data_IF_311292932371
#
_entry.id   IF_311292932371
#
_cell.length_a   1.000
_cell.length_b   1.000
_cell.length_c   1.000
_cell.angle_alpha   90.00
_cell.angle_beta   90.00
_cell.angle_gamma   90.00
#
_symmetry.space_group_name_H-M   'P 1'
#
loop_
_entity.id
_entity.type
_entity.pdbx_description
1 polymer ?
#
# COMPACT_ATOMS: atom_id res chain seq x y z
N UNK A 1 -14.06 -19.74 5.58
CA UNK A 1 -12.89 -19.63 5.84
C UNK A 1 -12.57 -18.04 6.39
N UNK A 2 -12.05 -17.97 7.52
CA UNK A 2 -12.09 -16.04 8.15
C UNK A 2 -10.45 -16.38 7.65
N UNK A 3 -10.41 -15.07 6.72
CA UNK A 3 -8.83 -14.59 6.41
C UNK A 3 -8.42 -13.86 7.54
N UNK A 4 -7.24 -13.92 8.12
CA UNK A 4 -6.58 -12.88 9.33
C UNK A 4 -6.13 -11.81 8.24
N UNK A 5 -7.20 -10.79 9.24
CA UNK A 5 -7.06 -9.09 8.48
C UNK A 5 -6.19 -8.32 9.06
N UNK A 6 -5.05 -8.93 9.48
CA UNK A 6 -4.55 -7.65 10.41
C UNK A 6 -2.93 -7.33 9.77
N UNK A 7 -3.27 -7.48 8.34
CA UNK A 7 -2.31 -7.64 6.96
C UNK A 7 -1.66 -6.73 6.83
N UNK A 8 -2.06 -5.39 7.22
CA UNK A 8 -2.52 -3.82 6.83
C UNK A 8 -1.27 -2.90 6.79
N UNK A 9 -1.78 -1.24 6.79
CA UNK A 9 -0.88 -0.46 7.58
C UNK A 9 -2.13 0.27 8.25
N UNK A 10 -1.30 0.11 9.73
CA UNK A 10 -2.46 1.25 10.55
C UNK A 10 -2.30 2.39 10.50
N UNK A 11 -3.24 3.52 10.59
CA UNK A 11 -3.00 4.64 10.85
C UNK A 11 -4.38 4.65 12.25
N UNK A 12 -3.75 5.61 12.76
CA UNK A 12 -4.19 6.61 13.77
C UNK A 12 -4.38 7.87 13.70
N UNK A 13 -5.77 7.96 13.04
CA UNK A 13 -6.99 8.98 12.86
C UNK A 13 -7.48 9.50 14.25
N UNK A 14 -7.57 11.27 13.58
CA UNK A 14 -8.33 11.99 14.70
C UNK A 14 -9.25 13.22 13.83
N UNK A 15 -10.55 13.27 14.11
CA UNK A 15 -10.65 14.16 13.10
C UNK A 15 -11.11 15.51 14.35
N UNK A 16 -10.35 16.77 13.76
CA UNK A 16 -10.60 18.11 14.43
C UNK A 16 -11.19 19.14 13.58
N UNK A 17 -12.11 19.34 14.57
CA UNK A 17 -13.92 19.86 14.34
C UNK A 17 -13.58 20.97 13.67
N UNK A 18 -12.49 21.39 14.78
CA UNK A 18 -12.01 22.81 15.09
C UNK A 18 -10.31 23.08 15.11
N UNK A 19 -9.75 23.30 13.30
CA UNK A 19 -8.35 23.37 12.79
C UNK A 19 -7.42 22.80 13.82
N UNK A 20 -7.18 23.47 15.35
CA UNK A 20 -6.13 24.06 15.97
C UNK A 20 -6.58 24.23 17.45
N UNK A 21 -6.87 23.02 17.79
CA UNK A 21 -6.86 22.90 19.76
C UNK A 21 -6.04 21.87 19.64
N UNK A 22 -5.11 22.36 20.31
CA UNK A 22 -3.66 21.76 20.68
C UNK A 22 -4.21 20.88 21.73
N UNK A 23 -4.62 21.23 22.95
CA UNK A 23 -5.04 20.49 23.97
C UNK A 23 -5.89 19.31 24.00
N UNK A 24 -6.63 19.24 22.63
CA UNK A 24 -7.77 18.22 21.94
C UNK A 24 -6.21 17.13 21.31
N UNK A 25 -5.46 17.88 20.45
CA UNK A 25 -4.06 17.20 19.92
C UNK A 25 -3.25 15.69 20.98
N UNK A 26 -3.65 16.36 22.04
CA UNK A 26 -2.91 15.58 23.24
C UNK A 26 -3.38 14.50 23.68
N UNK A 27 -4.98 14.66 23.71
CA UNK A 27 -5.93 13.52 24.26
C UNK A 27 -6.11 12.24 23.48
N UNK A 28 -5.74 11.34 24.06
CA UNK A 28 -5.88 10.06 23.46
C UNK A 28 -6.93 9.11 23.24
N UNK A 29 -8.13 10.03 24.19
CA UNK A 29 -9.46 9.58 23.61
C UNK A 29 -10.27 9.55 22.60
N UNK A 30 -9.90 10.17 21.98
CA UNK A 30 -10.63 10.43 20.49
C UNK A 30 -9.56 9.91 19.21
N UNK A 31 -8.42 8.82 19.62
CA UNK A 31 -8.15 8.67 18.06
C UNK A 31 -8.49 7.02 17.66
N UNK A 32 -8.71 7.25 16.62
CA UNK A 32 -9.42 5.88 15.65
C UNK A 32 -8.33 5.63 15.19
N UNK A 33 -8.27 4.12 15.14
CA UNK A 33 -7.02 3.35 14.42
C UNK A 33 -8.19 2.93 13.30
N UNK A 34 -7.32 2.95 11.81
CA UNK A 34 -7.84 1.92 10.76
C UNK A 34 -6.44 1.51 10.28
N UNK A 35 -7.54 0.02 9.50
CA UNK A 35 -6.31 -0.83 8.87
C UNK A 35 -6.53 -0.52 7.52
N UNK A 36 -5.30 -0.23 6.77
CA UNK A 36 -5.70 -0.18 5.59
C UNK A 36 -4.98 -0.80 5.00
N UNK A 37 -5.33 -1.30 3.82
CA UNK A 37 -4.80 -3.10 3.02
C UNK A 37 -4.91 -2.80 1.66
N UNK A 38 -5.72 -1.65 0.88
CA UNK A 38 -6.19 -1.55 -0.43
C UNK A 38 -6.24 -0.03 -0.69
N UNK A 39 -6.37 0.44 -1.72
CA UNK A 39 -6.62 1.69 -2.04
C UNK A 39 -7.17 1.48 -3.58
N UNK A 40 -8.36 1.76 -4.17
CA UNK A 40 -8.99 1.43 -4.76
C UNK A 40 -9.56 2.33 -5.48
N UNK A 41 -10.02 2.99 -7.06
CA UNK A 41 -10.23 3.83 -7.68
C UNK A 41 -10.72 3.31 -9.04
N UNK A 42 -11.91 3.42 -9.64
CA UNK A 42 -12.03 2.86 -10.46
C UNK A 42 -11.41 1.47 -10.88
N UNK A 43 -10.70 1.32 -12.01
CA UNK A 43 -10.41 -0.07 -12.55
C UNK A 43 -8.57 -0.18 -11.67
N UNK A 44 -8.03 0.94 -11.20
CA UNK A 44 -6.86 0.82 -10.34
C UNK A 44 -6.81 0.64 -9.03
N UNK A 45 -6.22 -0.41 -8.84
CA UNK A 45 -5.79 -1.40 -7.50
C UNK A 45 -4.51 -1.14 -7.21
N UNK A 46 -4.40 -0.37 -5.44
CA UNK A 46 -3.45 -0.78 -4.97
C UNK A 46 -3.25 -1.38 -3.57
N UNK A 47 -2.32 -2.09 -3.34
CA UNK A 47 -2.36 -2.87 -2.13
C UNK A 47 -1.19 -2.84 -1.47
N UNK A 48 -1.29 -2.57 -0.50
CA UNK A 48 -0.73 -1.73 0.83
C UNK A 48 0.18 -2.96 2.29
N UNK A 49 0.62 -3.00 3.10
CA UNK A 49 1.33 -3.97 4.26
C UNK A 49 2.59 -3.37 4.50
N UNK A 50 2.74 -3.41 5.60
CA UNK A 50 4.31 -3.42 6.51
C UNK A 50 5.08 -4.43 6.21
N UNK A 51 5.03 -5.87 5.68
CA UNK A 51 6.21 -6.50 5.14
C UNK A 51 6.11 -7.31 3.60
N UNK A 52 7.00 -7.93 3.36
CA UNK A 52 6.98 -8.96 1.74
C UNK A 52 5.97 -9.67 2.11
N UNK A 53 5.69 -10.59 3.23
CA UNK A 53 4.54 -11.77 3.65
C UNK A 53 3.50 -11.31 3.62
N UNK A 54 3.15 -10.44 4.24
CA UNK A 54 1.57 -9.50 4.60
C UNK A 54 1.75 -9.25 3.04
N UNK A 55 2.16 -8.39 2.29
CA UNK A 55 1.53 -8.19 0.60
C UNK A 55 1.62 -9.45 0.38
N UNK A 56 2.08 -10.77 0.22
CA UNK A 56 1.81 -11.92 -0.43
C UNK A 56 0.79 -12.57 -0.30
N UNK A 57 0.22 -12.70 1.08
CA UNK A 57 -1.03 -12.94 1.50
C UNK A 57 -2.07 -12.18 0.96
N UNK A 58 -2.00 -11.15 0.88
CA UNK A 58 -2.83 -9.67 0.48
C UNK A 58 -3.50 -10.38 -0.92
N UNK A 59 -2.01 -10.42 -1.85
CA UNK A 59 -1.71 -10.51 -3.12
C UNK A 59 -2.60 -11.98 -3.79
N UNK A 60 -2.30 -12.93 -2.85
CA UNK A 60 -2.64 -14.80 -3.08
C UNK A 60 -3.97 -14.20 -3.05
N UNK A 61 -5.03 -13.99 -2.18
CA UNK A 61 -6.29 -13.25 -1.93
C UNK A 61 -7.07 -12.41 -3.22
N UNK A 62 -6.50 -11.28 -3.31
CA UNK A 62 -7.09 -10.83 -3.92
C UNK A 62 -7.78 -10.70 -5.34
N UNK A 63 -6.60 -12.00 -6.19
CA UNK A 63 -7.53 -11.93 -7.42
C UNK A 63 -9.03 -13.35 -7.01
N UNK A 64 -8.74 -13.71 -6.32
CA UNK A 64 -9.84 -15.13 -5.76
C UNK A 64 -10.64 -13.82 -5.57
N UNK A 65 -10.73 -12.75 -4.53
CA UNK A 65 -11.84 -11.77 -4.26
C UNK A 65 -12.35 -11.08 -5.94
N UNK A 66 -11.45 -10.64 -6.49
CA UNK A 66 -11.64 -9.95 -8.14
C UNK A 66 -12.44 -11.05 -8.71
N UNK A 67 -12.23 -12.48 -9.39
CA UNK A 67 -12.48 -13.21 -9.58
C UNK A 67 -14.38 -13.00 -9.40
N UNK A 68 -14.57 -13.29 -8.45
CA UNK A 68 -16.40 -13.20 -7.64
C UNK A 68 -16.63 -11.79 -8.31
N UNK A 69 -16.23 -10.82 -9.01
CA UNK A 69 -16.79 -9.62 -9.03
C UNK A 69 -16.78 -10.30 -10.30
N UNK A 70 -16.37 -11.34 -11.27
CA UNK A 70 -15.90 -11.29 -12.92
C UNK A 70 -14.56 -10.49 -13.50
N UNK A 71 -13.81 -9.91 -12.25
CA UNK A 71 -12.14 -8.67 -12.93
C UNK A 71 -11.14 -9.72 -12.85
N UNK A 72 -10.73 -9.61 -13.49
CA UNK A 72 -9.32 -10.21 -13.81
C UNK A 72 -7.99 -8.92 -13.88
N UNK A 73 -7.11 -9.84 -12.45
CA UNK A 73 -5.94 -8.73 -12.79
C UNK A 73 -5.04 -9.30 -13.38
N UNK A 74 -4.45 -7.83 -14.22
CA UNK A 74 -3.61 -7.70 -15.06
C UNK A 74 -1.95 -7.98 -14.45
N UNK A 75 -1.52 -8.95 -14.24
CA UNK A 75 0.15 -9.15 -13.60
C UNK A 75 0.59 -8.13 -14.32
N UNK A 76 1.00 -8.38 -15.35
CA UNK A 76 1.83 -7.76 -16.49
C UNK A 76 1.92 -6.03 -16.32
N UNK A 77 0.99 -5.50 -15.97
CA UNK A 77 0.42 -4.41 -15.66
C UNK A 77 0.83 -4.21 -13.85
N UNK A 78 0.98 -4.77 -13.20
CA UNK A 78 0.76 -5.02 -11.52
C UNK A 78 2.32 -4.71 -11.15
N UNK A 79 2.88 -3.81 -10.71
CA UNK A 79 4.38 -3.72 -10.29
C UNK A 79 4.04 -3.44 -8.45
N UNK A 80 5.39 -3.53 -8.25
CA UNK A 80 5.71 -4.10 -7.13
C UNK A 80 6.83 -2.94 -6.49
N UNK A 81 5.98 -1.69 -5.57
CA UNK A 81 7.33 -1.20 -5.07
C UNK A 81 8.10 -1.25 -3.64
N UNK A 82 9.09 -1.71 -3.29
CA UNK A 82 9.38 -1.34 -2.08
C UNK A 82 10.50 -0.21 -0.81
N UNK A 83 9.64 -0.19 -0.28
CA UNK A 83 9.65 1.44 0.21
C UNK A 83 10.86 1.38 1.87
N UNK A 84 11.96 1.44 1.51
CA UNK A 84 13.21 1.18 2.37
C UNK A 84 12.45 2.51 3.54
N UNK A 85 12.78 1.86 4.82
CA UNK A 85 12.66 2.59 6.23
C UNK A 85 14.18 3.55 6.22
N UNK A 86 13.81 4.47 5.43
CA UNK A 86 14.77 5.86 5.90
C UNK A 86 16.46 5.29 5.28
N UNK A 87 16.30 6.58 4.53
CA UNK A 87 18.24 6.96 3.78
C UNK A 87 18.77 6.09 3.74
N UNK A 88 18.59 4.94 3.84
CA UNK A 88 19.46 3.64 3.65
C UNK A 88 20.04 3.47 2.08
N UNK A 89 20.64 4.33 1.28
CA UNK A 89 21.18 4.07 0.18
C UNK A 89 21.78 2.90 -0.58
N UNK A 90 21.85 2.23 0.51
CA UNK A 90 23.26 0.73 0.72
C UNK A 90 22.48 -0.46 1.12
N UNK A 91 21.11 -0.43 1.26
CA UNK A 91 19.96 -1.73 1.46
C UNK A 91 19.42 -2.48 0.12
N UNK A 92 20.85 -3.34 -0.65
CA UNK A 92 20.49 -4.30 -1.79
C UNK A 92 19.19 -5.06 -1.43
N UNK A 93 18.35 -4.53 -2.17
CA UNK A 93 17.16 -5.17 -2.07
C UNK A 93 17.04 -6.45 -1.46
N UNK A 94 16.04 -6.91 -0.66
CA UNK A 94 15.78 -8.70 -0.89
C UNK A 94 15.07 -8.76 -1.74
N UNK A 95 14.97 -8.83 -3.06
CA UNK A 95 14.19 -8.84 -4.09
C UNK A 95 13.35 -10.33 -3.40
N UNK A 96 12.65 -10.27 -2.92
CA UNK A 96 11.49 -11.63 -2.59
C UNK A 96 10.75 -11.31 -3.99
N UNK A 97 10.64 -12.29 -4.86
CA UNK A 97 9.95 -11.85 -6.29
C UNK A 97 8.38 -12.09 -5.61
N UNK A 98 7.87 -11.59 -5.47
CA UNK A 98 6.38 -10.91 -5.42
C UNK A 98 5.92 -12.12 -6.41
N UNK A 99 4.74 -12.87 -6.13
CA UNK A 99 4.27 -13.36 -7.32
C UNK A 99 2.56 -13.44 -7.15
N UNK A 100 2.10 -13.36 -8.25
CA UNK A 100 0.30 -13.71 -8.69
C UNK A 100 0.44 -14.44 -9.61
N UNK A 101 0.04 -15.55 -9.23
CA UNK A 101 -0.57 -16.74 -10.07
C UNK A 101 1.02 -17.36 -10.69
N UNK A 102 1.64 -17.11 -9.59
CA UNK A 102 3.00 -17.87 -10.52
C UNK A 102 3.97 -16.76 -11.22
N UNK A 103 3.40 -15.85 -11.56
CA UNK A 103 4.49 -14.83 -12.38
C UNK A 103 4.65 -13.54 -11.30
N UNK A 104 6.06 -13.39 -11.43
CA UNK A 104 6.45 -12.40 -10.78
C UNK A 104 6.60 -10.98 -11.04
N UNK A 105 5.84 -10.18 -9.73
CA UNK A 105 5.78 -8.80 -10.38
C UNK A 105 7.15 -7.77 -10.71
N UNK A 106 6.77 -7.00 -11.50
CA UNK A 106 8.07 -6.13 -11.88
C UNK A 106 8.19 -5.26 -10.61
N UNK A 107 9.05 -5.43 -10.47
CA UNK A 107 10.34 -4.48 -9.30
C UNK A 107 10.45 -3.21 -9.83
N UNK A 108 9.47 -1.99 -9.24
CA UNK A 108 9.65 -0.55 -9.78
C UNK A 108 10.06 0.42 -8.57
N UNK A 109 11.34 1.48 -8.82
CA UNK A 109 11.70 2.04 -8.37
C UNK A 109 10.60 3.86 -7.75
N UNK A 110 10.11 4.20 -8.54
CA UNK A 110 8.79 5.11 -9.02
C UNK A 110 7.18 4.12 -9.25
N UNK A 111 6.77 4.35 -8.02
CA UNK A 111 5.22 3.87 -8.20
C UNK A 111 4.31 5.16 -8.01
N UNK A 112 3.39 5.03 -9.71
CA UNK A 112 2.47 6.32 -9.83
C UNK A 112 1.14 5.68 -9.35
N UNK A 113 0.38 6.43 -8.58
CA UNK A 113 -1.09 6.28 -8.25
C UNK A 113 -2.15 7.41 -8.32
N UNK A 114 -3.20 7.55 -9.29
CA UNK A 114 -3.78 8.73 -9.34
C UNK A 114 -3.38 9.78 -9.65
N UNK A 115 -2.03 9.80 -10.59
CA UNK A 115 -1.18 11.19 -11.01
C UNK A 115 -0.15 11.45 -9.96
N UNK A 116 -0.26 10.98 -8.91
CA UNK A 116 0.73 11.02 -7.69
C UNK A 116 2.18 9.82 -8.03
N UNK A 117 3.21 10.28 -7.52
CA UNK A 117 4.39 9.49 -7.73
C UNK A 117 4.85 9.15 -6.46
N UNK A 118 5.20 7.97 -5.72
CA UNK A 118 5.91 7.99 -4.85
C UNK A 118 7.37 6.89 -5.06
N UNK A 119 8.28 7.24 -4.34
CA UNK A 119 9.44 6.56 -4.69
C UNK A 119 9.97 5.76 -3.70
N UNK A 120 10.85 4.88 -3.98
CA UNK A 120 11.58 3.80 -3.64
C UNK A 120 12.30 3.98 -1.68
N UNK A 121 12.77 5.39 -2.16
CA UNK A 121 13.10 6.30 -0.86
C UNK A 121 12.10 7.06 0.13
N UNK A 122 11.04 7.37 -0.44
CA UNK A 122 9.81 7.86 0.18
C UNK A 122 9.70 9.53 -0.12
N UNK A 123 10.32 9.81 -1.09
CA UNK A 123 9.94 10.85 -1.61
C UNK A 123 8.70 11.04 -2.62
N UNK A 124 7.77 11.71 -2.19
CA UNK A 124 6.60 12.26 -2.69
C UNK A 124 5.99 13.16 -4.08
N UNK A 125 7.12 14.24 -3.98
CA UNK A 125 7.28 15.56 -4.70
C UNK A 125 7.41 15.87 -5.64
N UNK A 126 7.84 14.35 -6.72
CA UNK A 126 7.73 14.60 -8.30
C UNK A 126 6.22 14.98 -8.61
N UNK A 127 6.39 15.47 -9.60
CA UNK A 127 5.05 15.64 -10.59
C UNK A 127 5.71 15.07 -11.31
N UNK A 128 4.18 14.04 -11.65
CA UNK A 128 4.45 13.21 -13.23
C UNK A 128 3.69 14.37 -14.25
N UNK A 129 5.06 14.66 -15.21
CA UNK A 129 4.99 15.31 -16.25
C UNK A 129 3.49 14.59 -17.39
N UNK A 130 2.29 14.84 -17.92
CA UNK A 130 1.32 14.11 -18.70
C UNK A 130 1.98 14.53 -20.14
#
# INVERSE_FOLDING_TARGET
MRVNLHKGISISTRTDEKLFDFFRLRSSIKVKEMLVRKLLYADDSDLVSRSIENTQHIVDQFPCAAHMFDLKINTSKTELLYQSPQRCFNRSREPGSMRVHGDSLKDTEDFTYLGSAVTCINYSDRETER
#
